data_IF_052795553227
#
_entry.id   IF_052795553227
#
_cell.length_a   1.000
_cell.length_b   1.000
_cell.length_c   1.000
_cell.angle_alpha   90.00
_cell.angle_beta   90.00
_cell.angle_gamma   90.00
#
_symmetry.space_group_name_H-M   'P 1'
#
loop_
_entity.id
_entity.type
_entity.pdbx_description
1 polymer ?
#
# COMPACT_ATOMS: atom_id res chain seq x y z
N UNK A 1 23.13 -7.12 20.26
CA UNK A 1 21.67 -7.67 19.25
C UNK A 1 20.39 -8.45 20.30
N UNK A 2 20.39 -7.43 21.86
CA UNK A 2 19.21 -7.40 22.74
C UNK A 2 18.30 -6.63 22.86
N UNK A 3 18.57 -5.60 22.09
CA UNK A 3 17.46 -4.45 22.34
C UNK A 3 15.76 -4.59 21.81
N UNK A 4 16.08 -5.40 20.54
CA UNK A 4 15.03 -5.96 19.96
C UNK A 4 13.56 -6.40 21.53
N UNK A 5 14.16 -7.44 22.54
CA UNK A 5 13.29 -7.78 22.87
C UNK A 5 12.40 -6.99 24.36
N UNK A 6 13.01 -5.87 24.64
CA UNK A 6 13.04 -4.61 25.72
C UNK A 6 12.03 -3.93 25.24
N UNK A 7 11.83 -3.61 24.02
CA UNK A 7 10.57 -2.73 23.33
C UNK A 7 9.16 -3.72 22.99
N UNK A 8 8.84 -5.21 22.39
CA UNK A 8 8.38 -5.58 22.56
C UNK A 8 7.77 -6.23 24.05
N UNK A 9 8.69 -5.87 24.89
CA UNK A 9 7.72 -5.87 26.44
C UNK A 9 7.12 -5.09 26.94
N UNK A 10 7.57 -3.30 26.55
CA UNK A 10 7.30 -2.17 26.89
C UNK A 10 5.74 -2.26 26.12
N UNK A 11 5.34 -2.36 24.92
CA UNK A 11 4.42 -2.16 23.94
C UNK A 11 3.22 -3.51 24.61
N UNK A 12 3.70 -4.20 25.03
CA UNK A 12 2.85 -5.58 25.47
C UNK A 12 2.53 -5.22 27.03
N UNK A 13 2.72 -4.36 27.37
CA UNK A 13 2.25 -3.59 28.78
C UNK A 13 1.42 -2.76 29.10
N UNK A 14 0.55 -2.51 28.28
CA UNK A 14 -0.44 -1.90 28.39
C UNK A 14 -2.06 -2.58 28.38
N UNK A 15 -1.84 -3.72 28.09
CA UNK A 15 -2.59 -4.85 28.27
C UNK A 15 -3.85 -4.69 29.59
N UNK A 16 -3.87 -3.83 29.77
CA UNK A 16 -5.19 -3.35 31.19
C UNK A 16 -6.60 -3.60 30.41
N UNK A 17 -7.01 -4.06 30.99
CA UNK A 17 -8.10 -5.26 30.63
C UNK A 17 -9.18 -4.07 30.74
N UNK A 18 -9.85 -3.92 29.93
CA UNK A 18 -11.33 -3.43 29.59
C UNK A 18 -12.14 -3.77 27.76
N UNK A 19 -13.00 -4.75 28.41
CA UNK A 19 -14.25 -4.94 27.57
C UNK A 19 -13.97 -4.87 26.30
N UNK A 20 -14.24 -6.09 25.20
CA UNK A 20 -14.69 -6.27 24.47
C UNK A 20 -14.74 -5.82 22.50
N UNK A 21 -13.81 -5.15 22.25
CA UNK A 21 -13.22 -4.70 21.25
C UNK A 21 -12.13 -5.31 20.33
N UNK A 22 -12.31 -5.92 19.16
CA UNK A 22 -11.12 -6.53 18.40
C UNK A 22 -9.72 -5.98 17.98
N UNK A 23 -8.93 -6.40 19.28
CA UNK A 23 -7.36 -6.24 18.97
C UNK A 23 -7.16 -6.31 17.86
N UNK A 24 -6.85 -5.63 16.51
CA UNK A 24 -5.94 -5.82 15.63
C UNK A 24 -4.89 -6.38 16.22
N UNK A 25 -4.35 -6.85 15.16
CA UNK A 25 -2.91 -7.65 15.10
C UNK A 25 -1.87 -6.13 14.99
N UNK A 26 -1.17 -5.82 15.69
CA UNK A 26 -0.24 -5.11 15.46
C UNK A 26 0.57 -5.31 14.68
N UNK A 27 0.69 -4.20 13.41
CA UNK A 27 1.44 -5.00 11.99
C UNK A 27 2.44 -4.02 11.55
N UNK A 28 3.47 -4.40 11.25
CA UNK A 28 4.62 -3.61 10.49
C UNK A 28 3.72 -2.55 9.45
N UNK A 29 2.42 -2.85 9.22
CA UNK A 29 2.11 -1.57 8.38
C UNK A 29 0.97 -0.23 9.17
N UNK A 30 0.90 -1.14 10.19
CA UNK A 30 -0.12 -0.26 11.80
C UNK A 30 0.80 0.98 12.16
N UNK A 31 1.83 0.45 12.34
CA UNK A 31 2.94 0.84 12.54
C UNK A 31 3.56 2.13 11.94
N UNK A 32 3.86 1.43 10.75
CA UNK A 32 4.25 2.67 9.61
C UNK A 32 3.22 3.98 9.46
N UNK A 33 2.29 3.08 9.33
CA UNK A 33 0.82 4.14 9.10
C UNK A 33 0.81 5.18 10.66
N UNK A 34 1.11 4.51 11.96
CA UNK A 34 1.07 5.80 12.72
C UNK A 34 2.14 6.72 12.81
N UNK A 35 3.66 6.11 12.24
CA UNK A 35 4.58 7.02 12.27
C UNK A 35 4.12 8.27 11.40
N UNK A 36 4.02 7.42 10.35
CA UNK A 36 3.44 8.82 9.25
C UNK A 36 2.46 9.42 9.43
N UNK A 37 1.58 9.41 10.22
CA UNK A 37 0.36 10.02 10.96
C UNK A 37 1.35 11.48 12.19
N UNK A 38 2.43 10.59 13.11
CA UNK A 38 2.67 11.53 13.85
C UNK A 38 3.33 12.86 13.32
N UNK A 39 4.65 11.59 12.00
CA UNK A 39 5.08 12.84 11.34
C UNK A 39 4.44 14.21 10.70
N UNK A 40 3.43 13.94 10.03
CA UNK A 40 2.65 14.63 9.44
C UNK A 40 1.81 16.22 10.67
N UNK A 41 1.56 14.89 11.83
CA UNK A 41 0.92 16.13 12.67
C UNK A 41 1.87 16.96 13.45
N UNK A 42 3.07 16.31 13.31
CA UNK A 42 4.36 17.32 13.61
C UNK A 42 4.86 18.64 13.20
N UNK A 43 4.35 17.84 11.63
CA UNK A 43 4.97 18.88 10.49
C UNK A 43 3.86 19.70 10.15
N UNK A 44 2.68 19.68 10.60
CA UNK A 44 1.33 20.55 10.91
C UNK A 44 1.60 21.82 11.59
N UNK A 45 2.23 21.36 12.81
CA UNK A 45 1.97 22.33 14.06
C UNK A 45 2.85 22.79 13.64
N UNK A 46 4.20 22.72 13.08
CA UNK A 46 5.27 24.00 12.75
C UNK A 46 5.26 24.66 12.00
N UNK A 47 4.10 24.56 10.89
CA UNK A 47 3.37 25.31 9.83
C UNK A 47 2.22 26.70 10.57
N UNK A 48 3.08 27.31 11.20
CA UNK A 48 1.78 28.64 12.02
C UNK A 48 1.08 29.15 11.51
N UNK A 49 1.59 29.38 10.23
CA UNK A 49 0.42 30.26 9.21
C UNK A 49 -0.89 29.04 8.81
N UNK A 50 -0.32 28.02 8.09
CA UNK A 50 -1.64 27.26 7.81
C UNK A 50 -2.31 26.73 8.72
N UNK A 51 -1.56 26.50 10.27
CA UNK A 51 -2.47 26.06 11.29
C UNK A 51 -3.35 26.96 11.65
N UNK A 52 -2.95 28.56 11.98
CA UNK A 52 -3.54 29.61 12.15
C UNK A 52 -4.79 29.45 11.26
N UNK A 53 -4.57 29.28 9.76
CA UNK A 53 -5.90 29.27 8.38
C UNK A 53 -6.10 28.18 9.19
N UNK A 54 -6.30 26.81 9.42
CA UNK A 54 -7.14 25.51 9.85
C UNK A 54 -7.91 25.82 10.92
N UNK A 55 -7.18 26.62 11.89
CA UNK A 55 -8.17 27.32 13.18
C UNK A 55 -8.69 27.96 13.14
N UNK A 56 -8.95 28.40 12.37
CA UNK A 56 -9.47 30.67 12.52
C UNK A 56 -8.76 31.26 13.18
N UNK A 57 -7.39 31.22 13.93
CA UNK A 57 -6.94 31.82 14.31
C UNK A 57 -7.56 31.59 15.61
N UNK A 58 -7.89 30.44 16.21
CA UNK A 58 -8.47 30.15 17.38
C UNK A 58 -7.26 29.66 18.61
N UNK A 59 -6.65 30.66 19.20
CA UNK A 59 -5.53 30.33 20.10
C UNK A 59 -5.66 28.98 20.87
N UNK A 60 -7.04 28.80 21.36
CA UNK A 60 -7.24 27.58 22.24
C UNK A 60 -6.37 26.22 21.07
N UNK A 61 -7.71 25.85 20.22
CA UNK A 61 -7.20 25.13 19.36
C UNK A 61 -5.86 24.81 18.67
N UNK A 62 -5.06 26.16 18.31
CA UNK A 62 -3.33 26.32 18.07
C UNK A 62 -2.83 25.05 19.07
N UNK A 63 -3.02 25.78 20.27
CA UNK A 63 -2.67 25.29 21.71
C UNK A 63 -2.68 23.43 21.92
N UNK A 64 -3.85 23.56 21.30
CA UNK A 64 -4.40 21.78 21.38
C UNK A 64 -3.24 20.93 20.17
N UNK A 65 -3.11 21.92 19.31
CA UNK A 65 -2.16 21.19 18.49
C UNK A 65 -1.09 20.76 18.32
N UNK A 66 -0.39 21.99 19.03
CA UNK A 66 0.71 22.11 19.43
C UNK A 66 1.38 21.08 20.67
N UNK A 67 0.48 21.00 21.82
CA UNK A 67 0.49 20.23 22.80
C UNK A 67 0.45 18.64 22.17
N UNK A 68 -0.78 17.99 20.87
CA UNK A 68 -0.18 16.87 20.87
C UNK A 68 0.64 16.56 19.49
N UNK A 69 1.34 17.66 19.32
CA UNK A 69 2.16 17.76 18.18
C UNK A 69 3.65 17.47 19.19
N UNK A 70 3.59 18.19 20.52
CA UNK A 70 5.08 18.15 20.98
C UNK A 70 4.82 16.19 22.00
N UNK A 71 3.43 15.64 22.01
CA UNK A 71 3.48 14.56 22.69
C UNK A 71 3.56 13.41 21.21
N UNK A 72 3.29 13.86 20.17
CA UNK A 72 3.48 13.30 18.91
C UNK A 72 5.19 12.88 18.59
N UNK A 73 5.90 14.30 19.09
CA UNK A 73 7.40 13.77 18.42
C UNK A 73 8.12 13.30 19.15
N UNK A 74 7.44 12.88 20.69
CA UNK A 74 8.16 12.04 21.64
C UNK A 74 7.60 10.62 21.49
N UNK A 75 6.88 10.42 20.56
CA UNK A 75 6.53 9.02 20.83
C UNK A 75 7.30 8.87 19.09
N UNK A 76 7.19 9.62 18.05
CA UNK A 76 7.63 9.39 16.56
C UNK A 76 9.52 9.17 17.17
N UNK A 77 9.93 9.95 18.55
CA UNK A 77 11.95 9.77 18.75
C UNK A 77 11.78 7.94 18.80
N UNK A 78 10.60 7.66 20.13
CA UNK A 78 10.96 6.34 20.32
C UNK A 78 10.51 5.24 19.43
N UNK A 79 9.39 5.70 17.97
CA UNK A 79 9.56 4.70 17.37
C UNK A 79 11.00 4.76 16.09
N UNK A 80 11.50 6.48 16.18
CA UNK A 80 12.41 5.98 14.86
C UNK A 80 13.85 5.22 15.44
N UNK A 81 14.07 5.34 16.70
CA UNK A 81 15.04 4.44 17.57
C UNK A 81 15.13 3.18 17.18
N UNK A 82 13.95 2.39 16.63
CA UNK A 82 14.18 1.20 15.50
C UNK A 82 14.36 1.11 14.34
N UNK A 83 15.98 1.51 13.88
CA UNK A 83 16.28 1.13 12.61
C UNK A 83 15.88 0.33 11.60
N UNK A 84 15.07 -0.58 12.18
CA UNK A 84 14.65 -1.80 11.46
C UNK A 84 13.34 -1.20 10.74
N UNK A 85 12.85 -0.75 11.81
CA UNK A 85 11.13 -0.62 12.07
C UNK A 85 11.53 0.93 10.66
N UNK A 86 12.28 1.97 10.94
CA UNK A 86 12.25 2.82 10.01
C UNK A 86 11.82 2.37 8.51
N UNK A 87 13.62 1.82 8.52
CA UNK A 87 13.73 0.81 6.93
C UNK A 87 12.53 0.59 6.61
N UNK A 88 11.89 -0.67 7.48
CA UNK A 88 11.26 -0.65 6.66
C UNK A 88 9.45 -0.32 6.34
N UNK A 89 9.32 0.83 7.24
CA UNK A 89 8.23 2.03 6.95
C UNK A 89 8.66 2.61 5.63
N UNK A 90 9.84 2.92 5.28
CA UNK A 90 10.25 3.60 4.48
C UNK A 90 10.70 2.51 3.19
N UNK A 91 10.23 1.72 3.03
CA UNK A 91 10.27 1.32 1.91
C UNK A 91 8.57 0.72 1.57
N UNK A 92 7.36 0.41 2.46
CA UNK A 92 6.60 0.23 2.84
C UNK A 92 5.58 1.84 2.06
N UNK A 93 6.28 3.04 2.60
CA UNK A 93 5.87 4.12 2.49
C UNK A 93 6.25 4.69 0.76
N UNK A 94 7.68 4.23 0.19
CA UNK A 94 7.90 4.51 -1.26
C UNK A 94 6.71 3.84 -2.01
N UNK A 95 6.26 2.38 -1.61
CA UNK A 95 5.82 1.81 -2.42
C UNK A 95 3.74 2.30 -2.74
N UNK A 96 3.62 2.78 -1.48
CA UNK A 96 2.46 3.19 -0.99
C UNK A 96 2.31 4.82 -1.70
N UNK A 97 3.06 5.50 -1.90
CA UNK A 97 3.37 6.22 -2.71
C UNK A 97 3.11 6.03 -3.80
N UNK A 98 3.88 5.09 -4.87
CA UNK A 98 4.02 4.94 -6.01
C UNK A 98 2.87 4.66 -6.54
N UNK A 99 1.92 3.50 -5.58
CA UNK A 99 0.26 3.35 -5.84
C UNK A 99 -0.78 4.23 -5.68
N UNK A 100 -0.17 5.36 -4.92
CA UNK A 100 -1.09 6.36 -5.23
C UNK A 100 -0.72 6.60 -6.24
N UNK A 101 0.21 7.52 -6.94
CA UNK A 101 0.36 8.22 -8.20
C UNK A 101 0.24 7.02 -9.23
N UNK A 102 -0.24 5.74 -9.59
CA UNK A 102 -0.72 4.95 -10.36
C UNK A 102 -2.38 5.03 -10.20
N UNK A 103 -2.58 5.05 -9.07
CA UNK A 103 -3.91 5.89 -9.01
C UNK A 103 -4.52 6.99 -9.59
N UNK A 104 -3.93 7.77 -9.21
CA UNK A 104 -3.89 9.03 -9.69
C UNK A 104 -4.01 9.14 -11.26
N UNK A 105 -2.79 8.63 -12.15
CA UNK A 105 -2.44 8.41 -13.16
C UNK A 105 -3.92 7.95 -13.75
N UNK A 106 -4.84 6.58 -13.19
CA UNK A 106 -5.53 6.09 -13.45
C UNK A 106 -7.16 7.53 -13.27
N UNK A 107 -7.23 7.94 -12.72
CA UNK A 107 -7.90 9.18 -12.23
C UNK A 107 -8.40 9.97 -13.43
N UNK A 108 -6.83 10.73 -13.56
CA UNK A 108 -6.94 11.29 -14.64
C UNK A 108 -7.00 11.28 -16.05
N UNK A 109 -6.91 10.25 -16.70
CA UNK A 109 -7.40 9.28 -17.75
C UNK A 109 -8.48 9.04 -17.75
N UNK A 110 -9.06 8.70 -16.39
CA UNK A 110 -10.94 8.59 -16.48
C UNK A 110 -11.29 10.11 -16.67
N UNK A 111 -10.92 11.02 -16.07
CA UNK A 111 -11.49 12.39 -16.27
C UNK A 111 -11.29 12.93 -17.43
N UNK A 112 -10.09 12.11 -18.40
CA UNK A 112 -10.23 12.91 -19.80
C UNK A 112 -11.09 11.96 -20.61
N UNK A 113 -11.35 10.91 -20.88
CA UNK A 113 -12.34 9.76 -20.86
C UNK A 113 -13.58 10.50 -20.70
N UNK A 114 -13.80 11.04 -19.88
CA UNK A 114 -15.32 11.11 -19.55
C UNK A 114 -15.34 12.43 -20.31
N UNK A 115 -14.40 13.91 -20.60
CA UNK A 115 -14.33 14.73 -20.92
C UNK A 115 -14.81 14.70 -22.67
N UNK A 116 -14.01 13.98 -23.15
CA UNK A 116 -14.04 13.12 -24.39
C UNK A 116 -15.35 12.47 -24.94
N UNK A 117 -15.95 12.33 -24.42
CA UNK A 117 -17.28 11.37 -24.41
C UNK A 117 -18.39 12.66 -24.31
N UNK A 118 -18.87 13.12 -25.34
CA UNK A 118 -19.98 14.13 -24.81
C UNK A 118 -21.16 13.79 -24.20
N UNK A 119 -21.86 12.13 -24.30
CA UNK A 119 -23.08 11.48 -23.38
C UNK A 119 -22.29 11.24 -22.19
N UNK A 120 -21.19 10.64 -21.98
CA UNK A 120 -20.91 10.83 -20.74
C UNK A 120 -20.57 12.07 -19.82
N UNK A 121 -19.92 13.16 -20.34
CA UNK A 121 -19.88 14.21 -20.03
C UNK A 121 -20.81 14.74 -19.95
N UNK A 122 -22.43 14.89 -20.47
CA UNK A 122 -23.51 15.13 -20.29
C UNK A 122 -23.81 14.83 -19.05
N UNK A 123 -24.05 13.46 -18.81
CA UNK A 123 -24.66 12.38 -18.11
C UNK A 123 -24.04 12.82 -16.84
N UNK A 124 -22.56 13.36 -16.73
CA UNK A 124 -21.80 13.36 -15.51
C UNK A 124 -21.93 15.09 -15.06
N UNK A 125 -22.33 15.89 -15.81
CA UNK A 125 -22.57 17.37 -15.91
C UNK A 125 -24.56 17.89 -15.87
N UNK A 126 -25.10 16.65 -15.82
CA UNK A 126 -27.02 16.60 -16.23
C UNK A 126 -27.38 17.73 -16.85
N UNK A 127 -26.63 17.77 -18.37
CA UNK A 127 -26.27 18.66 -19.46
C UNK A 127 -26.21 20.01 -19.15
N UNK A 128 -25.65 20.42 -18.34
CA UNK A 128 -25.20 21.88 -17.82
C UNK A 128 -23.69 22.38 -18.79
N UNK A 129 -24.51 22.95 -19.33
CA UNK A 129 -23.48 23.82 -20.48
C UNK A 129 -21.88 24.38 -19.58
N UNK A 130 -22.53 25.18 -18.42
CA UNK A 130 -21.12 25.89 -17.32
C UNK A 130 -19.98 24.63 -16.81
N UNK A 131 -21.10 23.64 -16.08
CA UNK A 131 -20.41 22.20 -15.86
C UNK A 131 -19.89 21.60 -16.68
N UNK A 132 -20.14 21.37 -18.33
CA UNK A 132 -19.13 20.71 -18.70
C UNK A 132 -18.23 21.56 -18.96
N UNK A 133 -18.33 22.70 -19.42
CA UNK A 133 -17.01 23.54 -19.51
C UNK A 133 -15.59 23.55 -18.51
N UNK A 134 -16.78 23.64 -17.92
CA UNK A 134 -15.71 23.56 -16.17
C UNK A 134 -14.81 22.23 -15.98
N UNK A 135 -15.78 20.82 -16.73
CA UNK A 135 -15.10 19.57 -16.94
C UNK A 135 -14.24 19.58 -17.77
N UNK A 136 -14.37 20.03 -18.89
CA UNK A 136 -13.22 20.67 -19.89
C UNK A 136 -12.20 20.98 -19.53
N UNK A 137 -12.28 22.25 -19.00
CA UNK A 137 -11.12 22.91 -18.31
C UNK A 137 -10.46 21.76 -17.44
N UNK A 138 -10.96 20.93 -16.60
CA UNK A 138 -10.46 20.13 -16.08
C UNK A 138 -9.70 18.89 -16.50
N UNK A 139 -10.14 18.36 -17.24
CA UNK A 139 -9.34 17.49 -18.68
C UNK A 139 -8.61 17.98 -18.76
N UNK A 140 -8.34 19.27 -19.51
CA UNK A 140 -6.98 19.58 -19.82
C UNK A 140 -6.38 20.01 -18.87
N UNK A 141 -6.39 20.32 -17.73
CA UNK A 141 -5.38 20.09 -16.63
C UNK A 141 -4.81 18.82 -16.15
N UNK A 142 -5.74 17.47 -16.60
CA UNK A 142 -5.64 16.42 -16.23
C UNK A 142 -4.73 16.14 -17.15
N UNK A 143 -4.69 16.38 -18.37
CA UNK A 143 -3.91 15.99 -19.38
C UNK A 143 -2.32 16.54 -18.90
N UNK A 144 -2.25 17.93 -18.60
CA UNK A 144 -1.29 18.29 -18.61
C UNK A 144 -0.03 17.35 -17.42
N UNK A 145 -0.96 17.30 -16.74
CA UNK A 145 -0.50 16.73 -15.37
C UNK A 145 -0.24 15.02 -15.31
N UNK A 146 -1.11 14.84 -16.43
CA UNK A 146 -0.90 13.05 -16.58
C UNK A 146 0.53 12.91 -17.49
N UNK A 147 0.31 13.65 -18.19
CA UNK A 147 1.80 13.50 -19.27
C UNK A 147 2.85 14.25 -18.30
N UNK A 148 3.04 14.93 -17.70
CA UNK A 148 4.00 15.05 -16.81
C UNK A 148 4.00 13.50 -15.75
N UNK A 149 3.61 13.13 -15.00
CA UNK A 149 3.37 12.17 -14.94
C UNK A 149 3.83 10.57 -15.81
N UNK A 150 3.46 10.58 -16.52
CA UNK A 150 4.01 9.40 -17.93
C UNK A 150 5.79 10.25 -18.25
N UNK A 151 6.04 11.12 -17.90
CA UNK A 151 7.56 11.08 -18.36
C UNK A 151 8.53 10.73 -17.14
N UNK A 152 7.67 9.94 -16.46
CA UNK A 152 8.76 9.09 -15.43
C UNK A 152 8.54 8.36 -15.69
N UNK A 153 9.40 7.75 -16.28
CA UNK A 153 9.60 6.35 -16.73
C UNK A 153 9.57 4.79 -16.12
N UNK A 154 10.15 5.33 -14.84
CA UNK A 154 10.13 4.44 -13.98
C UNK A 154 8.52 4.13 -12.89
N UNK A 155 8.32 5.38 -13.00
CA UNK A 155 6.71 5.25 -12.89
C UNK A 155 5.89 4.72 -13.38
N UNK A 156 5.94 4.34 -15.02
CA UNK A 156 5.03 4.59 -15.47
C UNK A 156 5.10 2.57 -15.95
N UNK A 157 6.42 2.36 -15.91
CA UNK A 157 6.73 0.62 -15.87
C UNK A 157 5.98 0.44 -13.82
N UNK A 158 6.52 1.03 -13.22
CA UNK A 158 6.07 0.28 -11.72
C UNK A 158 4.40 0.33 -11.79
N UNK A 159 3.70 1.12 -12.31
CA UNK A 159 1.95 1.52 -12.63
C UNK A 159 1.72 0.19 -13.42
N UNK A 160 2.16 -0.13 -14.46
CA UNK A 160 2.11 -1.17 -15.28
C UNK A 160 2.25 -2.87 -14.38
N UNK A 161 3.27 -2.60 -13.92
CA UNK A 161 3.28 -3.78 -13.47
C UNK A 161 2.11 -4.39 -12.52
N UNK A 162 1.77 -3.07 -12.24
CA UNK A 162 0.66 -2.98 -10.65
C UNK A 162 -0.49 -3.23 -11.37
N UNK A 163 -0.63 -3.13 -12.88
CA UNK A 163 -2.01 -3.05 -13.22
C UNK A 163 -2.22 -4.49 -13.68
N UNK A 164 -1.19 -5.19 -14.36
CA UNK A 164 -0.84 -6.96 -14.53
C UNK A 164 -1.39 -7.71 -13.45
N UNK A 165 -0.69 -7.21 -12.45
CA UNK A 165 -0.99 -7.96 -10.60
C UNK A 165 -2.48 -8.14 -10.68
N UNK A 166 -3.31 -6.91 -10.56
CA UNK A 166 -4.19 -6.78 -10.18
C UNK A 166 -5.63 -7.60 -11.25
N UNK A 167 -4.82 -7.76 -12.53
CA UNK A 167 -5.69 -8.31 -13.52
C UNK A 167 -5.66 -9.78 -13.16
N UNK A 168 -4.64 -10.84 -13.15
CA UNK A 168 -4.11 -11.65 -12.13
C UNK A 168 -4.95 -12.09 -10.77
N UNK A 169 -5.09 -11.54 -9.91
CA UNK A 169 -5.96 -11.28 -8.97
C UNK A 169 -7.30 -10.99 -9.23
N UNK A 170 -7.87 -10.45 -10.01
CA UNK A 170 -9.26 -10.30 -10.29
C UNK A 170 -9.80 -12.19 -10.64
N UNK A 171 -8.86 -12.55 -11.83
CA UNK A 171 -9.16 -13.85 -12.40
C UNK A 171 -8.91 -14.84 -11.63
N UNK A 172 -8.11 -14.80 -10.65
CA UNK A 172 -8.53 -15.77 -9.48
C UNK A 172 -9.53 -15.49 -8.43
N UNK A 173 -9.99 -14.45 -8.31
CA UNK A 173 -11.50 -14.61 -7.85
C UNK A 173 -12.81 -14.97 -8.23
N UNK A 174 -12.69 -15.25 -9.75
CA UNK A 174 -13.74 -15.49 -10.62
C UNK A 174 -13.65 -16.80 -10.44
N UNK A 175 -12.39 -17.88 -10.51
CA UNK A 175 -12.84 -18.97 -10.44
C UNK A 175 -12.81 -20.01 -9.06
N UNK A 176 -14.19 -19.14 -8.34
CA UNK A 176 -14.88 -19.93 -6.94
C UNK A 176 -15.51 -20.96 -7.65
N UNK A 177 -14.49 -22.23 -8.43
CA UNK A 177 -15.96 -23.50 -8.82
C UNK A 177 -15.76 -23.77 -7.20
N UNK A 178 -17.11 -24.27 -6.95
CA UNK A 178 -17.28 -25.07 -5.48
C UNK A 178 -16.47 -26.06 -6.01
N UNK A 179 -15.89 -26.63 -5.54
CA UNK A 179 -15.68 -27.95 -4.87
C UNK A 179 -15.54 -28.41 -3.87
N UNK A 180 -17.43 -28.77 -3.13
CA UNK A 180 -17.67 -29.54 -2.82
C UNK A 180 -16.80 -30.69 -2.24
N UNK A 181 -16.21 -31.01 -1.54
CA UNK A 181 -15.48 -32.63 -1.34
C UNK A 181 -15.91 -32.93 -0.03
N UNK A 182 -17.20 -33.36 0.34
CA UNK A 182 -17.40 -34.09 1.72
C UNK A 182 -16.30 -35.00 1.77
N UNK A 183 -15.62 -34.98 3.35
CA UNK A 183 -14.51 -36.25 4.00
C UNK A 183 -14.88 -35.81 5.48
N UNK A 184 -15.59 -36.75 5.42
CA UNK A 184 -16.43 -36.77 7.39
C UNK A 184 -15.29 -36.66 8.43
N UNK A 185 -15.20 -35.89 9.46
CA UNK A 185 -14.39 -36.18 10.24
C UNK A 185 -14.54 -37.15 11.04
N UNK A 186 -14.45 -38.53 11.62
CA UNK A 186 -14.66 -39.48 12.38
C UNK A 186 -13.26 -39.65 13.11
N UNK A 187 -13.33 -39.71 14.33
CA UNK A 187 -12.38 -39.69 15.59
C UNK A 187 -11.71 -40.58 15.81
N UNK A 188 -10.57 -40.47 16.65
CA UNK A 188 -9.81 -41.32 17.85
C UNK A 188 -9.22 -42.42 17.29
N UNK A 189 -8.15 -42.94 17.89
CA UNK A 189 -7.61 -43.97 18.47
C UNK A 189 -5.88 -44.16 17.82
N UNK A 190 -5.36 -44.12 19.26
CA UNK A 190 -3.45 -44.40 19.32
C UNK A 190 -3.73 -45.73 19.12
N UNK A 191 -2.48 -46.29 17.99
CA UNK A 191 -1.73 -47.28 18.96
C UNK A 191 -0.92 -48.26 17.72
N UNK A 192 0.07 -48.16 17.64
CA UNK A 192 0.88 -49.63 17.51
C UNK A 192 1.52 -50.02 16.01
N UNK A 193 2.31 -50.14 16.13
CA UNK A 193 3.73 -50.90 15.18
C UNK A 193 2.84 -52.29 14.39
N UNK A 194 2.91 -52.59 13.47
CA UNK A 194 3.96 -53.96 12.94
C UNK A 194 4.01 -53.97 11.44
N UNK A 195 5.40 -54.39 11.45
CA UNK A 195 6.21 -54.73 10.05
C UNK A 195 5.29 -55.17 8.69
N UNK A 196 5.69 -54.94 7.29
CA UNK A 196 5.56 -55.59 6.25
C UNK A 196 5.56 -55.52 5.12
N UNK A 197 6.46 -55.32 4.47
CA UNK A 197 6.43 -55.78 2.92
C UNK A 197 5.67 -55.04 1.51
N UNK A 198 6.59 -54.65 0.79
CA UNK A 198 6.47 -54.71 -1.21
C UNK A 198 5.08 -53.79 -1.47
N UNK A 199 5.52 -52.87 -2.40
CA UNK A 199 4.24 -52.46 -3.35
C UNK A 199 4.79 -51.39 -4.48
N UNK A 200 4.88 -51.74 -5.55
CA UNK A 200 5.61 -50.94 -6.21
C UNK A 200 4.75 -49.26 -6.70
N UNK A 201 5.45 -48.25 -7.01
CA UNK A 201 5.35 -47.58 -8.59
C UNK A 201 4.49 -46.17 -8.50
N UNK A 202 5.45 -45.24 -8.58
CA UNK A 202 5.13 -44.38 -9.40
C UNK A 202 6.04 -42.54 -9.67
N UNK A 203 6.69 -43.31 -10.70
CA UNK A 203 7.15 -41.72 -11.73
C UNK A 203 7.47 -40.34 -11.66
N UNK A 204 8.54 -40.43 -10.99
CA UNK A 204 8.56 -38.68 -10.87
C UNK A 204 9.23 -38.45 -12.46
N UNK A 205 8.28 -37.58 -12.72
CA UNK A 205 8.36 -37.02 -14.08
C UNK A 205 9.45 -35.40 -13.43
N UNK A 206 10.80 -35.79 -13.80
CA UNK A 206 11.56 -34.71 -14.09
C UNK A 206 10.77 -33.62 -15.66
N UNK A 207 10.40 -32.36 -15.33
CA UNK A 207 10.95 -30.94 -15.92
C UNK A 207 11.69 -30.44 -15.78
N UNK A 208 12.52 -30.28 -17.20
CA UNK A 208 13.83 -29.30 -17.08
C UNK A 208 13.05 -28.13 -17.79
N UNK A 209 13.77 -26.73 -17.39
CA UNK A 209 13.81 -25.96 -17.86
C UNK A 209 14.50 -24.65 -17.65
N UNK A 210 15.40 -23.60 -18.55
CA UNK A 210 15.71 -23.76 -19.54
C UNK A 210 16.96 -22.40 -19.42
N UNK A 211 18.64 -23.07 -20.07
CA UNK A 211 19.42 -22.35 -19.73
C UNK A 211 19.33 -20.70 -20.58
N UNK A 212 19.11 -19.75 -20.00
CA UNK A 212 19.12 -18.59 -20.71
C UNK A 212 20.69 -18.07 -20.67
N UNK A 213 21.73 -18.35 -21.46
CA UNK A 213 23.21 -17.39 -21.64
C UNK A 213 22.34 -16.19 -22.27
N UNK A 214 22.48 -14.92 -21.89
CA UNK A 214 22.32 -13.75 -22.43
C UNK A 214 23.72 -12.81 -22.46
N UNK A 215 23.89 -12.92 -23.20
CA UNK A 215 25.98 -12.30 -23.05
C UNK A 215 25.00 -11.04 -23.62
N UNK A 216 25.23 -9.93 -22.63
CA UNK A 216 25.41 -8.65 -23.04
C UNK A 216 27.45 -8.20 -23.44
N UNK A 217 27.51 -7.70 -24.42
CA UNK A 217 28.50 -7.24 -25.47
C UNK A 217 29.20 -5.50 -24.58
N UNK A 218 29.87 -5.10 -24.11
CA UNK A 218 30.80 -4.04 -23.61
C UNK A 218 30.84 -3.13 -24.99
N UNK A 219 30.60 -1.82 -25.02
CA UNK A 219 30.91 -1.08 -25.81
C UNK A 219 30.58 0.69 -25.27
N UNK A 220 31.49 1.33 -24.05
CA UNK A 220 32.62 2.43 -24.62
C UNK A 220 31.85 3.72 -24.66
N UNK A 221 31.80 4.77 -24.08
CA UNK A 221 32.92 5.23 -24.19
C UNK A 221 32.33 6.72 -24.53
N UNK A 222 32.22 7.77 -24.22
CA UNK A 222 32.11 9.32 -24.57
C UNK A 222 31.58 10.17 -23.09
N UNK A 223 32.59 10.42 -22.72
CA UNK A 223 32.61 11.75 -21.75
C UNK A 223 34.35 12.72 -22.09
N UNK A 224 34.24 13.69 -22.23
CA UNK A 224 36.00 13.91 -22.38
C UNK A 224 36.77 14.22 -21.52
#
# INVERSE_FOLDING_TARGET
>A
MQFSTVFLSLLAATAVVAKGNSTKPVTDKSLCKEMNHLEKLVHEAQNTTKLATKTDNNQTKIDSVVAKASSAAVQLDAMQANTTLVSTCAVMDAAHQTKKQCHEMEHLQKTINTAANSTKLADKTHGNATKEAKYQEKATEAQMKLTTMMSNTTLVDACSAMMTEKKEAKEAKEDGTMTSTSAAAASSGSGKATSGAIGMGARVRSVGSVVWAGLVVGGAMWCL
#
